data_IF_914793706575
#
_entry.id   IF_914793706575
#
_cell.length_a   1.000
_cell.length_b   1.000
_cell.length_c   1.000
_cell.angle_alpha   90.00
_cell.angle_beta   90.00
_cell.angle_gamma   90.00
#
_symmetry.space_group_name_H-M   'P 1'
#
loop_
_entity.id
_entity.type
_entity.pdbx_description
1 polymer ?
#
# COMPACT_ATOMS: atom_id res chain seq x y z
N UNK A 1 -6.93 -1.07 -11.13
CA UNK A 1 -7.71 0.02 -10.33
C UNK A 1 -8.55 -0.89 -9.20
N UNK A 2 -9.39 -1.34 -10.01
CA UNK A 2 -10.57 -2.01 -8.71
C UNK A 2 -10.05 -2.72 -7.94
N UNK A 3 -9.13 -3.42 -7.75
CA UNK A 3 -8.16 -4.70 -6.84
C UNK A 3 -7.91 -3.70 -5.82
N UNK A 4 -7.29 -2.88 -6.34
CA UNK A 4 -6.41 -1.95 -5.46
C UNK A 4 -7.15 -0.78 -4.61
N UNK A 5 -8.55 -0.49 -4.66
CA UNK A 5 -9.40 0.39 -3.94
C UNK A 5 -9.73 0.39 -3.13
N UNK A 6 -9.72 -0.88 -2.38
CA UNK A 6 -9.76 -1.33 -0.88
C UNK A 6 -8.50 -0.31 -0.53
N UNK A 7 -7.55 -0.57 -0.60
CA UNK A 7 -5.98 0.19 -0.12
C UNK A 7 -6.37 1.29 -0.13
N UNK A 8 -6.01 1.53 -1.81
CA UNK A 8 -5.36 3.36 -2.06
C UNK A 8 -6.08 3.84 -1.58
N UNK A 9 -7.74 4.33 -1.65
CA UNK A 9 -8.33 5.14 -1.54
C UNK A 9 -8.37 5.84 0.08
N UNK A 10 -7.33 4.83 0.95
CA UNK A 10 -7.50 5.41 2.04
C UNK A 10 -5.91 5.03 2.57
N UNK A 11 -5.50 5.08 1.89
CA UNK A 11 -4.11 4.57 1.66
C UNK A 11 -3.05 5.37 2.97
N UNK A 12 -2.24 4.63 3.60
CA UNK A 12 -1.97 5.24 4.71
C UNK A 12 -1.95 5.25 6.11
N UNK A 13 -3.82 5.26 5.94
CA UNK A 13 -4.38 5.20 7.51
C UNK A 13 -4.47 3.75 8.44
N UNK A 14 -3.83 2.86 7.78
CA UNK A 14 -3.49 2.08 8.95
C UNK A 14 -2.43 2.00 9.36
N UNK A 15 -1.49 2.69 8.47
CA UNK A 15 -0.09 2.65 9.53
C UNK A 15 0.05 3.53 10.39
N UNK A 16 -1.13 4.90 9.97
CA UNK A 16 -1.13 5.30 11.65
C UNK A 16 -1.32 5.43 12.93
N UNK A 17 -2.08 4.01 12.57
CA UNK A 17 -2.14 3.39 14.10
C UNK A 17 -0.70 3.13 15.14
N UNK A 18 0.19 3.09 14.09
CA UNK A 18 1.59 2.94 14.78
C UNK A 18 2.00 3.91 15.91
N UNK A 19 1.72 5.05 15.42
CA UNK A 19 2.49 6.47 15.33
C UNK A 19 2.60 6.50 17.07
N UNK A 20 1.41 6.40 17.73
CA UNK A 20 0.99 6.63 19.10
C UNK A 20 1.78 5.46 19.97
N UNK A 21 2.84 4.60 19.29
CA UNK A 21 2.94 3.10 20.23
C UNK A 21 4.45 2.84 19.82
N UNK A 22 4.67 3.98 18.78
CA UNK A 22 6.39 3.94 18.55
C UNK A 22 7.46 5.20 19.23
N UNK A 23 8.35 4.88 19.55
CA UNK A 23 9.40 6.30 20.23
C UNK A 23 10.81 6.32 18.95
N UNK A 24 11.16 7.42 19.98
CA UNK A 24 12.41 7.85 18.82
C UNK A 24 12.14 8.33 17.67
N UNK A 25 13.62 7.31 16.98
CA UNK A 25 14.01 7.85 15.62
C UNK A 25 13.10 7.11 14.47
N UNK A 26 12.18 5.70 14.99
CA UNK A 26 11.70 4.94 14.32
C UNK A 26 9.75 5.74 14.48
N UNK A 27 9.33 6.58 15.33
CA UNK A 27 8.20 7.35 15.40
C UNK A 27 8.47 8.37 14.26
N UNK A 28 9.61 8.78 14.10
CA UNK A 28 10.28 10.30 13.20
C UNK A 28 9.96 9.72 12.02
N UNK A 29 10.65 8.73 11.50
CA UNK A 29 10.73 7.96 10.48
C UNK A 29 9.24 7.56 10.12
N UNK A 30 8.33 6.89 10.72
CA UNK A 30 6.98 6.23 10.59
C UNK A 30 6.14 8.17 9.99
N UNK A 31 6.50 9.09 11.01
CA UNK A 31 5.74 10.26 10.71
C UNK A 31 6.01 10.93 9.78
N UNK A 32 7.34 11.27 9.17
CA UNK A 32 8.04 11.63 8.03
C UNK A 32 7.42 10.80 6.65
N UNK A 33 7.11 9.65 6.71
CA UNK A 33 6.54 8.72 5.64
C UNK A 33 5.33 9.26 5.47
N UNK A 34 4.33 9.09 6.66
CA UNK A 34 2.88 9.53 7.10
C UNK A 34 2.39 10.93 6.27
N UNK A 35 3.86 11.73 6.83
CA UNK A 35 3.58 12.89 6.00
C UNK A 35 3.50 12.95 4.82
N UNK A 36 4.16 12.71 3.83
CA UNK A 36 4.53 12.63 2.35
C UNK A 36 2.93 12.04 1.98
N UNK A 37 2.88 10.77 2.80
CA UNK A 37 1.44 9.49 2.35
C UNK A 37 0.14 10.68 2.16
N UNK A 38 0.33 11.67 3.25
CA UNK A 38 -0.75 12.72 3.80
C UNK A 38 -0.64 14.44 2.89
N UNK A 39 0.23 13.76 1.75
CA UNK A 39 0.71 15.42 0.91
C UNK A 39 1.11 16.52 1.38
N UNK A 40 1.93 16.49 2.76
CA UNK A 40 2.43 17.34 3.42
C UNK A 40 1.45 18.18 4.21
N UNK A 41 -0.19 17.61 4.38
CA UNK A 41 -1.46 17.99 5.08
C UNK A 41 -2.33 19.18 3.90
N UNK A 42 -1.73 18.60 2.33
CA UNK A 42 -2.46 19.01 1.79
C UNK A 42 -3.55 18.29 0.78
N UNK A 43 -4.85 18.46 0.90
CA UNK A 43 -5.62 17.29 0.48
C UNK A 43 -5.70 16.89 -1.18
N UNK A 44 -5.07 18.08 -2.12
CA UNK A 44 -5.26 17.46 -3.42
C UNK A 44 -3.89 17.21 -3.69
N UNK A 45 -3.05 16.62 -2.87
CA UNK A 45 -1.41 16.26 -2.79
C UNK A 45 -1.45 14.57 -2.12
N UNK A 46 -2.59 14.10 -1.30
CA UNK A 46 -2.82 13.00 -0.97
C UNK A 46 -2.58 11.96 -1.38
N UNK A 47 -1.86 10.78 -1.18
CA UNK A 47 -1.88 9.53 -2.21
C UNK A 47 -3.11 9.42 -2.65
N UNK A 48 -4.53 8.86 -1.47
CA UNK A 48 -5.87 8.22 -1.68
C UNK A 48 -6.67 9.90 -2.01
N UNK A 49 -6.35 10.62 -2.63
CA UNK A 49 -6.48 11.79 -3.73
C UNK A 49 -6.28 11.47 -4.54
N UNK A 50 -5.01 11.16 -4.72
CA UNK A 50 -4.21 10.79 -6.44
C UNK A 50 -4.17 9.68 -7.05
N UNK A 51 -5.20 8.48 -5.99
CA UNK A 51 -5.83 7.18 -6.54
C UNK A 51 -7.01 7.87 -6.81
N UNK A 52 -7.94 8.23 -6.25
CA UNK A 52 -9.20 8.59 -6.54
C UNK A 52 -9.57 9.50 -7.86
N UNK A 53 -8.30 10.31 -8.03
CA UNK A 53 -8.63 10.84 -9.46
C UNK A 53 -8.33 10.38 -11.10
N UNK A 54 -6.57 9.41 -10.16
CA UNK A 54 -7.24 8.32 -11.69
C UNK A 54 -8.17 7.45 -11.36
N UNK A 55 -8.96 7.02 -10.45
CA UNK A 55 -10.06 6.06 -11.22
C UNK A 55 -11.15 7.01 -11.67
N UNK A 56 -11.72 8.16 -11.56
CA UNK A 56 -12.54 8.78 -12.11
C UNK A 56 -11.57 9.33 -13.61
N UNK A 57 -10.52 9.61 -13.62
CA UNK A 57 -10.09 9.31 -15.04
C UNK A 57 -10.10 8.35 -16.08
N UNK A 58 -10.37 6.92 -15.22
CA UNK A 58 -10.59 5.35 -16.13
C UNK A 58 -11.63 5.87 -15.63
N UNK A 59 -13.14 6.53 -15.43
CA UNK A 59 -14.67 6.34 -15.41
C UNK A 59 -15.06 5.20 -14.38
N UNK A 60 -14.32 5.09 -13.47
CA UNK A 60 -14.66 4.26 -12.15
C UNK A 60 -15.12 5.25 -11.04
N UNK A 61 -15.83 4.72 -10.38
CA UNK A 61 -16.59 5.00 -9.36
C UNK A 61 -15.13 5.17 -7.82
N UNK A 62 -14.74 6.35 -7.73
CA UNK A 62 -13.61 6.38 -6.31
C UNK A 62 -14.32 6.51 -5.09
N UNK A 63 -15.64 6.20 -4.70
CA UNK A 63 -16.34 6.02 -3.47
C UNK A 63 -15.31 4.79 -2.65
N UNK A 64 -14.91 5.48 -1.77
CA UNK A 64 -14.32 3.64 -0.85
C UNK A 64 -15.50 2.66 -0.68
N UNK A 65 -15.25 1.28 -0.87
CA UNK A 65 -15.67 0.56 -0.83
C UNK A 65 -17.24 0.03 -1.53
N UNK A 66 -16.84 0.85 -3.18
CA UNK A 66 -17.40 0.44 -4.01
C UNK A 66 -17.30 -0.35 -4.76
N UNK A 67 -16.33 -1.36 -4.56
CA UNK A 67 -16.07 -2.33 -5.39
C UNK A 67 -15.85 -3.19 -4.63
N UNK A 68 -16.20 -3.27 -2.93
CA UNK A 68 -15.74 -4.80 -2.02
C UNK A 68 -16.14 -5.54 -2.79
N UNK A 69 -17.58 -5.50 -2.93
CA UNK A 69 -18.33 -7.05 -3.50
C UNK A 69 -17.04 -7.47 -4.73
N UNK A 70 -16.55 -6.95 -5.50
CA UNK A 70 -15.97 -7.80 -6.66
C UNK A 70 -14.52 -7.95 -6.53
N UNK A 71 -14.04 -7.29 -4.92
CA UNK A 71 -12.61 -7.73 -4.66
C UNK A 71 -12.24 -8.99 -3.94
N UNK A 72 -11.71 -10.15 -4.75
CA UNK A 72 -11.11 -11.79 -4.27
C UNK A 72 -10.47 -11.29 -2.68
N UNK A 73 -11.01 -12.41 -1.91
CA UNK A 73 -10.55 -12.72 -0.74
C UNK A 73 -9.11 -12.67 -0.49
N UNK A 74 -8.10 -13.08 -1.58
CA UNK A 74 -6.93 -13.24 -1.46
C UNK A 74 -5.85 -11.68 -1.50
N UNK A 75 -7.07 -10.44 -2.20
CA UNK A 75 -6.65 -9.19 -2.10
C UNK A 75 -6.87 -8.52 -1.09
N UNK A 76 -8.82 -8.96 -0.56
CA UNK A 76 -8.69 -8.55 0.61
C UNK A 76 -7.87 -9.16 2.07
N UNK A 77 -7.14 -10.11 1.88
CA UNK A 77 -6.54 -10.25 3.15
C UNK A 77 -5.21 -10.00 3.30
N UNK A 78 -4.66 -9.02 2.54
CA UNK A 78 -3.63 -7.77 2.18
C UNK A 78 -4.29 -6.67 3.52
N UNK A 79 -5.24 -6.41 3.07
CA UNK A 79 -5.59 -5.13 3.41
C UNK A 79 -6.14 -5.11 4.81
N UNK A 80 -7.11 -6.54 5.40
CA UNK A 80 -7.26 -7.09 6.14
C UNK A 80 -6.17 -7.27 6.89
N UNK A 81 -4.82 -7.64 6.48
CA UNK A 81 -3.77 -7.70 7.86
C UNK A 81 -3.37 -6.97 8.14
N UNK A 82 -2.62 -5.63 7.42
CA UNK A 82 -2.60 -4.09 7.60
C UNK A 82 -3.67 -3.07 9.19
N UNK A 83 -4.87 -3.86 8.65
CA UNK A 83 -5.61 -3.14 9.52
C UNK A 83 -5.70 -3.92 10.78
N UNK A 84 -5.58 -4.99 10.95
CA UNK A 84 -5.49 -6.29 12.01
C UNK A 84 -3.88 -5.88 12.19
N UNK A 85 -3.11 -5.33 12.05
CA UNK A 85 -1.76 -5.05 12.66
C UNK A 85 -2.00 -4.06 13.60
N UNK A 86 -2.67 -2.77 12.55
CA UNK A 86 -2.68 -1.87 13.19
C UNK A 86 -3.40 -1.46 14.04
N UNK A 87 -4.76 -2.53 14.32
CA UNK A 87 -5.92 -2.46 15.49
C UNK A 87 -5.12 -3.10 16.47
N UNK A 88 -3.85 -3.74 16.55
CA UNK A 88 -3.68 -4.56 17.47
C UNK A 88 -2.18 -3.64 18.52
N UNK A 89 -2.10 -3.59 19.55
CA UNK A 89 -0.95 -2.30 19.51
C UNK A 89 0.30 -3.79 20.14
N UNK A 90 -0.10 -5.01 20.07
CA UNK A 90 0.59 -6.28 20.39
C UNK A 90 1.88 -6.51 19.12
N UNK A 91 1.08 -6.12 17.87
CA UNK A 91 1.63 -6.19 16.48
C UNK A 91 2.23 -5.00 15.80
N UNK A 92 2.59 -4.41 16.94
CA UNK A 92 3.18 -2.94 15.89
C UNK A 92 4.66 -3.13 15.32
N UNK A 93 5.31 -4.64 15.73
CA UNK A 93 6.55 -4.66 14.90
C UNK A 93 5.90 -5.34 13.93
N UNK A 94 5.19 -5.95 13.49
CA UNK A 94 4.63 -6.60 12.69
C UNK A 94 4.15 -5.11 11.84
N UNK A 95 3.41 -4.79 12.16
CA UNK A 95 2.98 -3.69 11.09
C UNK A 95 4.14 -2.97 10.51
N UNK A 96 5.29 -2.56 11.38
CA UNK A 96 6.78 -2.02 10.60
C UNK A 96 6.94 -2.59 10.06
N UNK A 97 7.29 -3.98 10.13
CA UNK A 97 7.84 -4.81 8.76
C UNK A 97 6.95 -4.64 7.92
N UNK A 98 5.70 -5.28 7.72
CA UNK A 98 5.04 -4.96 6.28
C UNK A 98 5.25 -3.55 5.95
N UNK A 99 4.87 -2.19 6.58
CA UNK A 99 5.40 -1.38 5.79
C UNK A 99 6.67 -1.01 4.91
N UNK A 100 7.75 -1.46 5.70
CA UNK A 100 9.20 -1.22 5.70
C UNK A 100 9.53 -2.29 4.24
N UNK A 101 8.48 -3.39 4.10
CA UNK A 101 8.54 -4.33 2.90
C UNK A 101 8.14 -3.44 1.88
N UNK A 102 6.78 -2.92 1.50
CA UNK A 102 5.97 -2.48 1.11
C UNK A 102 6.28 -1.52 0.37
N UNK A 103 7.19 0.04 1.24
CA UNK A 103 7.99 0.69 0.87
C UNK A 103 9.26 0.71 -0.17
N UNK A 104 10.54 -0.53 0.48
CA UNK A 104 10.96 -1.45 -0.27
C UNK A 104 10.64 -1.99 -1.45
N UNK A 105 9.49 -2.14 -2.05
CA UNK A 105 8.82 -3.24 -3.21
C UNK A 105 7.75 -2.28 -4.07
N UNK A 106 7.42 -1.39 -3.63
CA UNK A 106 6.68 -0.20 -4.49
C UNK A 106 7.23 0.28 -6.00
N UNK A 107 8.35 0.83 -5.84
CA UNK A 107 8.93 1.84 -6.73
C UNK A 107 8.53 1.09 -8.31
N UNK A 108 8.90 -0.17 -8.30
CA UNK A 108 8.88 -0.94 -9.45
C UNK A 108 7.58 -1.28 -9.96
N UNK A 109 6.51 -2.12 -9.14
CA UNK A 109 4.76 -2.47 -9.61
C UNK A 109 4.20 -0.52 -9.64
N UNK A 110 4.41 0.39 -9.50
CA UNK A 110 4.01 1.53 -9.69
C UNK A 110 4.95 2.03 -10.93
N UNK A 111 5.80 1.92 -11.56
CA UNK A 111 6.14 2.61 -12.43
C UNK A 111 5.78 1.37 -13.54
N UNK A 112 5.47 0.56 -13.47
CA UNK A 112 4.83 -0.37 -14.54
C UNK A 112 3.21 -0.57 -14.38
N UNK A 113 2.80 -0.03 -13.54
CA UNK A 113 1.46 0.21 -13.70
C UNK A 113 1.14 1.59 -14.84
N UNK A 114 2.23 2.40 -14.45
CA UNK A 114 2.02 4.11 -14.60
C UNK A 114 2.17 4.10 -16.36
N UNK A 115 3.22 3.08 -16.84
CA UNK A 115 3.61 2.68 -18.12
C UNK A 115 2.86 2.11 -18.79
N UNK A 116 2.09 0.96 -17.69
CA UNK A 116 0.30 0.09 -18.48
C UNK A 116 -0.44 1.35 -18.67
N UNK A 117 -0.48 2.45 -18.48
CA UNK A 117 -2.23 2.74 -18.58
C UNK A 117 -1.30 4.12 -19.84
N UNK A 118 -0.20 4.44 -20.22
CA UNK A 118 0.57 5.01 -21.05
C UNK A 118 0.31 4.46 -22.47
N UNK A 119 0.79 2.62 -22.12
CA UNK A 119 0.50 2.23 -23.17
C UNK A 119 -0.70 1.61 -23.90
N UNK A 120 -1.77 2.22 -22.85
CA UNK A 120 -3.25 1.80 -23.58
C UNK A 120 -3.69 3.41 -24.18
N UNK A 121 -2.77 4.15 -23.99
CA UNK A 121 -3.23 5.63 -24.62
C UNK A 121 -4.05 6.07 -23.20
N UNK A 122 -3.98 6.44 -22.06
CA UNK A 122 -4.28 6.64 -20.78
C UNK A 122 -3.14 7.85 -19.97
N UNK A 123 -2.40 8.04 -21.08
CA UNK A 123 -1.14 8.96 -20.19
C UNK A 123 -1.56 10.61 -20.17
N UNK A 124 -2.63 10.91 -19.47
CA UNK A 124 -3.31 11.95 -18.87
C UNK A 124 -2.81 12.32 -17.20
N UNK A 125 -2.35 13.35 -17.19
CA UNK A 125 -1.92 13.67 -15.79
C UNK A 125 -2.66 13.02 -14.51
N UNK A 126 -4.01 13.15 -14.61
CA UNK A 126 -5.39 13.16 -14.06
C UNK A 126 -4.94 11.05 -13.81
N UNK A 127 -4.91 10.34 -14.87
CA UNK A 127 -4.75 9.08 -14.98
C UNK A 127 -3.37 8.04 -14.05
N UNK A 128 -2.32 8.77 -14.54
CA UNK A 128 -0.67 8.36 -14.06
C UNK A 128 -0.32 8.87 -12.71
N UNK A 129 -0.27 10.30 -12.37
CA UNK A 129 0.02 10.74 -11.28
C UNK A 129 0.77 10.12 -10.54
N UNK A 130 -0.86 9.85 -9.75
CA UNK A 130 -0.33 8.31 -8.60
C UNK A 130 0.42 7.59 -8.74
N UNK A 131 0.83 6.84 -9.79
CA UNK A 131 1.90 6.10 -9.97
C UNK A 131 2.92 6.73 -9.87
N UNK A 132 3.18 8.04 -10.85
CA UNK A 132 4.35 9.01 -10.94
C UNK A 132 4.88 9.27 -9.37
N UNK A 133 3.69 9.84 -8.58
CA UNK A 133 4.51 10.43 -7.27
C UNK A 133 4.99 9.20 -6.41
N UNK A 134 4.44 8.10 -6.58
CA UNK A 134 5.08 7.40 -5.56
C UNK A 134 6.75 6.47 -6.25
N UNK A 135 6.99 7.02 -7.94
CA UNK A 135 7.99 6.19 -8.15
C UNK A 135 9.12 7.16 -7.62
N UNK A 136 9.04 8.76 -7.44
CA UNK A 136 9.55 9.54 -6.96
C UNK A 136 9.48 9.40 -5.12
N UNK A 137 8.61 9.26 -4.69
CA UNK A 137 8.41 9.10 -2.68
C UNK A 137 9.39 7.88 -2.80
N UNK A 138 9.37 7.01 -3.49
CA UNK A 138 9.60 5.48 -2.83
C UNK A 138 11.42 5.80 -2.63
N UNK A 139 11.67 6.47 -3.52
CA UNK A 139 12.81 6.23 -3.49
C UNK A 139 13.96 6.88 -2.29
N UNK A 140 13.34 7.68 -1.89
CA UNK A 140 13.40 7.81 -0.76
C UNK A 140 13.00 7.23 0.66
N UNK A 141 11.51 6.92 0.41
CA UNK A 141 10.90 5.89 1.59
C UNK A 141 11.50 4.44 1.63
N UNK A 142 12.00 3.87 0.68
CA UNK A 142 12.64 3.01 0.69
C UNK A 142 14.08 2.72 1.79
N UNK A 143 14.83 3.74 2.02
CA UNK A 143 15.78 3.74 3.02
C UNK A 143 15.51 4.60 4.27
N UNK A 144 14.56 5.10 4.29
CA UNK A 144 13.79 5.90 5.61
C UNK A 144 13.25 4.25 6.37
N UNK A 145 12.44 3.74 5.82
CA UNK A 145 11.57 2.59 6.30
C UNK A 145 12.43 1.33 6.81
N UNK A 146 13.75 1.20 6.26
CA UNK A 146 14.50 0.24 5.94
C UNK A 146 14.85 0.31 7.58
N UNK A 147 15.80 1.69 7.13
CA UNK A 147 16.83 1.92 8.16
C UNK A 147 16.27 2.63 9.86
N UNK A 148 15.61 3.95 9.09
CA UNK A 148 15.07 4.68 10.22
C UNK A 148 14.14 4.09 11.20
N UNK A 149 12.79 3.50 10.42
CA UNK A 149 11.77 2.69 10.78
C UNK A 149 12.17 1.83 11.43
N UNK A 150 12.00 0.32 10.81
CA UNK A 150 12.38 -0.71 11.09
C UNK A 150 13.78 -0.94 11.65
N UNK A 151 14.85 -0.74 11.42
CA UNK A 151 16.00 -0.65 11.59
C UNK A 151 16.21 -0.50 13.59
N UNK A 152 16.04 0.99 13.31
CA UNK A 152 15.87 1.81 14.62
C UNK A 152 14.78 1.29 15.75
N UNK A 153 13.56 0.57 15.02
CA UNK A 153 13.12 -0.18 15.66
C UNK A 153 13.40 -1.57 16.99
N UNK A 154 14.38 -2.31 15.94
CA UNK A 154 14.86 -3.39 16.32
C UNK A 154 16.17 -3.42 17.10
N UNK A 155 16.85 -1.91 16.54
CA UNK A 155 17.88 -1.81 17.82
C UNK A 155 17.55 -1.11 19.36
N UNK A 156 16.75 -0.35 19.02
CA UNK A 156 15.55 0.34 20.14
C UNK A 156 15.16 -0.93 21.23
N UNK A 157 14.33 -2.30 20.60
CA UNK A 157 13.40 -2.81 21.20
C UNK A 157 14.05 -4.30 20.51
N UNK A 158 15.16 -4.80 20.96
CA UNK A 158 15.70 -6.28 19.70
C UNK A 158 14.46 -7.10 19.91
N UNK A 159 13.53 -7.37 20.98
CA UNK A 159 12.70 -8.70 21.21
C UNK A 159 11.50 -8.29 20.04
N UNK A 160 11.21 -7.25 19.24
CA UNK A 160 10.69 -7.15 18.10
C UNK A 160 10.88 -7.17 16.87
N UNK A 161 12.00 -7.81 16.93
CA UNK A 161 13.08 -8.33 15.56
C UNK A 161 12.57 -9.19 14.86
N UNK A 162 11.85 -10.33 15.30
CA UNK A 162 11.23 -11.39 15.34
C UNK A 162 9.59 -10.85 14.56
N UNK A 163 9.17 -10.03 15.21
CA UNK A 163 7.43 -9.53 14.50
C UNK A 163 7.45 -8.83 13.34
N UNK A 164 8.71 -7.90 13.51
CA UNK A 164 9.81 -7.09 12.33
C UNK A 164 9.58 -7.86 10.67
N UNK A 165 10.36 -9.18 10.99
CA UNK A 165 10.55 -9.98 10.17
C UNK A 165 9.12 -10.77 9.76
N UNK A 166 8.45 -10.97 10.74
CA UNK A 166 6.57 -11.83 10.19
C UNK A 166 5.83 -10.89 9.42
N UNK A 167 5.81 -9.38 9.73
CA UNK A 167 5.28 -8.67 9.16
C UNK A 167 5.56 -8.51 7.82
N UNK A 168 6.53 -8.36 7.40
CA UNK A 168 7.36 -8.48 5.74
C UNK A 168 6.76 -9.66 5.79
N UNK A 169 7.56 -11.12 6.15
CA UNK A 169 6.91 -11.99 5.32
C UNK A 169 5.40 -12.38 4.92
N UNK A 170 4.57 -12.13 6.08
CA UNK A 170 2.93 -12.29 5.62
C UNK A 170 2.73 -11.31 4.62
N UNK A 171 3.02 -10.19 4.38
CA UNK A 171 3.03 -9.34 2.96
C UNK A 171 3.56 -9.77 1.92
N UNK A 172 4.99 -10.16 2.09
CA UNK A 172 5.07 -11.20 0.62
C UNK A 172 4.64 -12.11 0.52
N UNK A 173 4.19 -12.81 1.43
CA UNK A 173 3.08 -13.99 1.03
C UNK A 173 1.71 -13.66 0.50
N UNK A 174 1.27 -12.91 0.78
CA UNK A 174 -0.22 -12.59 0.84
C UNK A 174 0.03 -11.81 -0.92
N UNK A 175 0.97 -11.15 -0.99
CA UNK A 175 1.20 -10.29 -2.48
C UNK A 175 1.60 -11.37 -3.87
N UNK A 176 2.32 -12.72 -2.80
CA UNK A 176 2.10 -13.65 -3.80
C UNK A 176 1.13 -14.54 -4.30
N UNK A 177 0.41 -14.54 -3.37
CA UNK A 177 -0.90 -15.53 -3.58
C UNK A 177 -1.96 -14.62 -4.38
N UNK A 178 -1.65 -13.19 -4.04
CA UNK A 178 -2.65 -12.38 -4.83
C UNK A 178 -2.11 -12.43 -6.77
N UNK A 179 -0.84 -12.39 -6.38
CA UNK A 179 -0.37 -12.37 -8.13
C UNK A 179 -0.14 -13.53 -8.58
N UNK A 180 -0.01 -14.95 -7.76
CA UNK A 180 -0.41 -16.26 -8.58
C UNK A 180 -1.71 -16.27 -8.85
N UNK A 181 -3.02 -16.05 -7.97
CA UNK A 181 -4.47 -16.32 -8.43
C UNK A 181 -4.71 -15.07 -9.26
N UNK A 182 -4.21 -13.87 -9.33
CA UNK A 182 -3.99 -12.99 -10.97
C UNK A 182 -3.68 -13.54 -12.35
N UNK A 183 -2.50 -14.14 -12.20
CA UNK A 183 -2.03 -14.67 -13.44
C UNK A 183 -2.85 -15.90 -13.67
N UNK A 184 -2.94 -16.82 -12.90
CA UNK A 184 -3.88 -18.02 -13.10
C UNK A 184 -5.25 -17.15 -13.79
N UNK A 185 -6.03 -16.29 -13.62
CA UNK A 185 -7.14 -15.98 -13.79
C UNK A 185 -6.78 -15.57 -15.56
N UNK A 186 -6.03 -14.56 -15.44
CA UNK A 186 -5.53 -14.07 -17.04
C UNK A 186 -5.49 -14.90 -17.65
N UNK A 187 -4.66 -15.88 -17.44
CA UNK A 187 -3.74 -16.69 -18.38
C UNK A 187 -4.72 -17.54 -18.65
N UNK A 188 -6.01 -17.74 -18.45
CA UNK A 188 -7.37 -18.64 -18.74
C UNK A 188 -8.48 -17.32 -19.33
N UNK A 189 -8.23 -16.09 -19.52
CA UNK A 189 -9.08 -15.34 -20.04
C UNK A 189 -9.51 -14.67 -19.08
N UNK A 190 -9.75 -14.60 -18.02
CA UNK A 190 -10.64 -14.25 -16.98
C UNK A 190 -10.57 -13.51 -16.28
N UNK A 191 -11.20 -12.64 -15.77
CA UNK A 191 -11.16 -11.53 -14.70
C UNK A 191 -10.47 -11.86 -14.05
N UNK A 192 -9.77 -10.96 -12.82
CA UNK A 192 -9.12 -11.49 -11.38
C UNK A 192 -10.64 -10.57 -10.84
N UNK A 193 -11.50 -9.87 -11.01
CA UNK A 193 -12.51 -10.14 -10.54
C UNK A 193 -13.50 -10.95 -10.19
N UNK A 194 -14.57 -10.66 -8.80
CA UNK A 194 -14.99 -11.69 -8.32
C UNK A 194 -16.41 -11.22 -9.37
N UNK A 195 -17.61 -12.27 -10.02
CA UNK A 195 -18.79 -11.95 -11.00
C UNK A 195 -19.75 -11.24 -9.97
N UNK A 196 -20.23 -10.11 -9.90
CA UNK A 196 -21.00 -9.42 -9.36
C UNK A 196 -21.98 -10.18 -9.05
N UNK A 197 -22.40 -10.35 -7.89
CA UNK A 197 -24.19 -10.60 -7.26
C UNK A 197 -24.62 -10.00 -7.81
N UNK A 198 -25.44 -10.30 -8.43
CA UNK A 198 -27.03 -9.60 -9.06
C UNK A 198 -27.86 -9.41 -7.76
#
# INVERSE_FOLDING_TARGET
MILRSAYHLKEADPHSFAIPRLRGRAKAALVEIQADEYGGGREPRMHATLFAQSMRALGLDASYGAYVGLVPGVALAIVNMMSMFGLHRRLRGALVGQLALFELTSTLPNRRYGNGLRRLGLDRPEATRFFDEHVEADAVHEAIAANDLAGSLVDDEPALAADVVFGARAQQLLDQRCSEYLVERWSRGRSGLLRGGR
#
